data_IF_371063344022
#
_entry.id   IF_371063344022
#
_cell.length_a   1.000
_cell.length_b   1.000
_cell.length_c   1.000
_cell.angle_alpha   90.00
_cell.angle_beta   90.00
_cell.angle_gamma   90.00
#
_symmetry.space_group_name_H-M   'P 1'
#
loop_
_entity.id
_entity.type
_entity.pdbx_description
1 polymer ?
#
# COMPACT_ATOMS: atom_id res chain seq x y z
N UNK A 1 -55.49 -8.23 -19.71
CA UNK A 1 -54.07 -8.69 -19.61
C UNK A 1 -52.92 -8.13 -20.28
N UNK A 2 -52.46 -7.38 -19.15
CA UNK A 2 -51.18 -6.21 -19.23
C UNK A 2 -50.19 -6.85 -18.75
N UNK A 3 -49.19 -6.91 -19.30
CA UNK A 3 -48.12 -7.51 -18.39
C UNK A 3 -46.86 -6.39 -19.02
N UNK A 4 -46.83 -5.25 -17.90
CA UNK A 4 -45.60 -4.38 -17.58
C UNK A 4 -44.21 -5.07 -17.39
N UNK A 5 -43.50 -4.99 -18.11
CA UNK A 5 -41.91 -6.01 -17.91
C UNK A 5 -41.39 -4.47 -17.79
N UNK A 6 -41.08 -4.22 -16.41
CA UNK A 6 -40.18 -3.34 -16.03
C UNK A 6 -38.66 -4.22 -16.08
N UNK A 7 -37.57 -3.06 -17.28
CA UNK A 7 -36.63 -3.10 -17.49
C UNK A 7 -35.59 -2.51 -16.00
N UNK A 8 -35.03 -3.49 -15.57
CA UNK A 8 -34.47 -2.94 -14.50
C UNK A 8 -33.17 -2.35 -15.37
N UNK A 9 -32.90 -1.37 -14.92
CA UNK A 9 -32.00 -0.02 -15.21
C UNK A 9 -30.84 -1.34 -14.51
N UNK A 10 -29.63 -1.57 -15.36
CA UNK A 10 -28.26 -2.25 -14.73
C UNK A 10 -27.63 -1.13 -14.29
N UNK A 11 -26.61 -1.23 -13.04
CA UNK A 11 -26.31 -0.35 -12.31
C UNK A 11 -25.17 -0.47 -13.32
N UNK A 12 -24.41 -0.16 -14.16
CA UNK A 12 -22.94 -0.12 -15.22
C UNK A 12 -21.96 -0.27 -13.53
N UNK A 13 -21.59 -1.38 -13.56
CA UNK A 13 -20.16 -1.60 -12.79
C UNK A 13 -19.52 -0.73 -13.56
N UNK A 14 -18.77 0.55 -12.96
CA UNK A 14 -18.05 1.47 -12.92
C UNK A 14 -16.92 0.54 -13.14
N UNK A 15 -15.99 1.13 -14.75
CA UNK A 15 -14.74 0.14 -14.60
C UNK A 15 -13.89 0.75 -13.77
N UNK A 16 -12.79 -0.27 -13.00
CA UNK A 16 -11.57 -0.06 -12.35
C UNK A 16 -11.07 0.79 -12.78
N UNK A 17 -10.47 2.04 -11.94
CA UNK A 17 -9.56 2.84 -12.65
C UNK A 17 -8.34 2.32 -12.47
N UNK A 18 -7.47 3.18 -13.30
CA UNK A 18 -6.11 2.57 -13.38
C UNK A 18 -4.96 2.82 -12.21
N UNK A 19 -4.28 1.75 -12.01
CA UNK A 19 -3.50 2.03 -10.69
C UNK A 19 -2.06 2.84 -11.14
N UNK A 20 -2.13 3.64 -10.12
CA UNK A 20 -0.65 4.20 -10.16
C UNK A 20 0.64 2.88 -10.15
N UNK A 21 1.57 3.20 -11.28
CA UNK A 21 2.56 1.93 -11.91
C UNK A 21 3.98 2.87 -11.41
N UNK A 22 5.01 2.29 -10.86
CA UNK A 22 6.32 2.14 -10.67
C UNK A 22 6.96 1.17 -10.88
N UNK A 23 8.10 1.43 -11.03
CA UNK A 23 8.93 0.60 -11.60
C UNK A 23 10.39 0.46 -10.55
N UNK A 24 10.93 -0.86 -10.66
CA UNK A 24 12.11 -0.98 -9.74
C UNK A 24 12.99 -2.23 -10.67
N UNK A 25 14.38 -1.76 -11.16
CA UNK A 25 15.26 -2.50 -11.74
C UNK A 25 16.18 -3.01 -11.04
N UNK A 26 16.18 -4.80 -11.43
CA UNK A 26 16.85 -5.45 -10.10
C UNK A 26 18.82 -4.43 -10.39
N UNK A 27 18.68 -4.64 -11.57
CA UNK A 27 20.37 -3.87 -11.96
C UNK A 27 20.71 -3.40 -11.14
N UNK A 28 19.98 -1.82 -10.59
CA UNK A 28 19.96 -0.88 -9.92
C UNK A 28 19.47 -0.90 -8.54
N UNK A 29 19.13 -2.14 -7.91
CA UNK A 29 18.08 -2.13 -6.87
C UNK A 29 18.01 -1.43 -5.87
N UNK A 30 19.32 -1.07 -5.13
CA UNK A 30 19.21 -0.15 -4.24
C UNK A 30 18.67 1.75 -4.79
N UNK A 31 19.16 2.14 -5.79
CA UNK A 31 19.09 2.85 -6.15
C UNK A 31 17.88 3.13 -6.89
N UNK A 32 17.51 2.43 -7.61
CA UNK A 32 15.75 2.78 -7.99
C UNK A 32 14.74 2.43 -7.30
N UNK A 33 15.22 1.40 -5.93
CA UNK A 33 14.27 1.15 -4.48
C UNK A 33 14.05 2.92 -3.92
N UNK A 34 15.46 3.42 -3.37
CA UNK A 34 14.85 4.79 -2.96
C UNK A 34 14.20 5.57 -4.31
N UNK A 35 14.19 5.68 -5.38
CA UNK A 35 13.45 6.89 -5.87
C UNK A 35 11.70 6.50 -6.23
N UNK A 36 11.73 4.59 -6.31
CA UNK A 36 10.42 3.97 -5.85
C UNK A 36 9.58 4.74 -4.60
N UNK A 37 10.05 4.44 -3.13
CA UNK A 37 9.97 4.96 -2.48
C UNK A 37 9.58 6.23 -2.45
N UNK A 38 10.61 7.53 -2.62
CA UNK A 38 10.16 8.78 -3.03
C UNK A 38 8.89 9.21 -3.81
N UNK A 39 9.05 8.56 -5.21
CA UNK A 39 7.73 8.43 -6.25
C UNK A 39 6.35 7.94 -5.09
N UNK A 40 6.28 7.01 -4.75
CA UNK A 40 5.17 6.79 -3.96
C UNK A 40 5.00 7.41 -2.43
N UNK A 41 5.85 8.63 -1.83
CA UNK A 41 5.21 9.11 -1.19
C UNK A 41 4.92 10.29 -1.90
N UNK A 42 5.49 11.20 -3.11
CA UNK A 42 4.96 12.23 -3.87
C UNK A 42 3.46 11.89 -4.00
N UNK A 43 3.11 10.57 -4.91
CA UNK A 43 1.70 9.93 -4.67
C UNK A 43 0.92 10.18 -3.76
N UNK A 44 0.82 9.55 -2.65
CA UNK A 44 0.44 9.61 -1.71
C UNK A 44 0.00 11.06 -0.87
N UNK A 45 0.93 12.28 -0.73
CA UNK A 45 0.66 13.68 -1.03
C UNK A 45 -0.47 14.10 -1.94
N UNK A 46 -0.05 13.63 -3.37
CA UNK A 46 -0.96 14.05 -4.42
C UNK A 46 -2.31 13.50 -4.13
N UNK A 47 -2.66 12.77 -4.05
CA UNK A 47 -4.04 11.69 -3.96
C UNK A 47 -4.61 12.43 -2.70
N UNK A 48 -3.67 12.31 -1.25
CA UNK A 48 -4.42 13.08 -0.54
C UNK A 48 -4.90 14.09 -0.80
N UNK A 49 -4.17 15.17 -1.35
CA UNK A 49 -4.61 16.91 -1.44
C UNK A 49 -6.04 17.18 -2.61
N UNK A 50 -5.55 15.89 -3.48
CA UNK A 50 -7.05 15.85 -4.97
C UNK A 50 -8.27 15.29 -3.78
N UNK A 51 -8.10 14.35 -2.69
CA UNK A 51 -9.49 13.83 -1.76
C UNK A 51 -9.63 14.89 -1.00
N UNK A 52 -8.83 15.62 -0.27
CA UNK A 52 -8.76 16.94 0.18
C UNK A 52 -9.86 18.31 -0.35
N UNK A 53 -9.34 18.21 -1.90
CA UNK A 53 -10.21 19.44 -2.43
C UNK A 53 -11.14 18.89 -2.85
N UNK A 54 -11.76 17.94 -2.52
CA UNK A 54 -12.87 17.73 -3.41
C UNK A 54 -13.87 17.38 -1.91
N UNK A 55 -13.61 17.78 -1.16
CA UNK A 55 -14.29 18.08 -0.12
C UNK A 55 -14.73 19.27 0.32
N UNK A 56 -15.89 19.36 1.02
CA UNK A 56 -16.21 20.64 1.57
C UNK A 56 -15.60 21.15 2.35
N UNK A 57 -15.25 22.27 2.15
CA UNK A 57 -14.44 23.03 3.36
C UNK A 57 -14.33 23.06 4.62
N UNK A 58 -16.03 22.59 5.23
CA UNK A 58 -15.69 22.36 6.84
C UNK A 58 -15.49 20.81 6.75
N UNK A 59 -15.07 19.90 6.22
CA UNK A 59 -14.84 18.47 6.37
C UNK A 59 -13.71 17.86 5.81
N UNK A 60 -12.73 19.67 5.00
CA UNK A 60 -11.05 18.84 4.89
C UNK A 60 -10.75 18.91 5.83
N UNK A 61 -10.00 17.73 6.11
CA UNK A 61 -8.92 16.92 6.67
C UNK A 61 -7.41 17.74 6.93
N UNK A 62 -6.43 17.92 7.32
CA UNK A 62 -4.97 18.66 7.39
C UNK A 62 -4.89 17.42 6.53
N UNK A 63 -3.45 17.95 5.78
CA UNK A 63 -2.67 17.16 4.51
C UNK A 63 -1.87 16.18 5.34
N UNK A 64 -1.52 16.67 6.41
CA UNK A 64 -0.81 15.72 7.39
C UNK A 64 -1.21 15.91 8.87
N UNK A 65 -0.61 15.41 10.25
CA UNK A 65 -0.99 15.20 11.54
C UNK A 65 0.16 14.91 12.04
N UNK A 66 0.77 15.70 13.22
CA UNK A 66 1.92 15.91 13.09
C UNK A 66 2.94 15.72 12.76
N UNK A 67 2.31 16.38 10.88
CA UNK A 67 3.57 15.97 10.58
C UNK A 67 3.47 14.87 9.16
N UNK A 68 2.54 13.88 9.72
CA UNK A 68 2.68 12.92 9.06
C UNK A 68 1.60 12.64 7.61
N UNK A 69 1.49 12.26 7.09
CA UNK A 69 1.21 11.91 6.17
C UNK A 69 -0.30 10.40 6.62
N UNK A 70 -1.17 10.75 5.80
CA UNK A 70 -2.20 9.33 6.38
C UNK A 70 -2.49 8.41 4.83
N UNK A 71 -2.92 7.64 4.94
CA UNK A 71 -3.02 6.77 3.46
C UNK A 71 -4.59 7.41 2.87
N UNK A 72 -4.09 7.35 1.22
CA UNK A 72 -5.15 7.80 0.91
C UNK A 72 -6.90 6.78 0.81
N UNK A 73 -8.10 7.33 0.70
CA UNK A 73 -9.43 6.61 0.92
C UNK A 73 -9.47 5.33 -0.10
N UNK A 74 -9.12 5.11 -0.95
CA UNK A 74 -8.97 4.14 -2.44
C UNK A 74 -8.49 4.07 -3.20
N UNK A 75 -8.45 2.98 -3.91
CA UNK A 75 -7.74 2.63 -5.13
C UNK A 75 -6.15 2.02 -4.89
N UNK A 76 -5.70 1.85 -6.13
CA UNK A 76 -4.62 0.99 -5.96
C UNK A 76 -3.23 1.73 -6.55
N UNK A 77 -2.68 0.92 -6.67
CA UNK A 77 -0.80 0.98 -6.78
C UNK A 77 0.05 -0.49 -7.79
N UNK A 78 0.71 -0.57 -8.47
CA UNK A 78 1.39 -1.41 -8.96
C UNK A 78 2.89 -1.17 -8.63
N UNK A 79 3.28 -2.36 -8.56
CA UNK A 79 4.77 -2.34 -8.32
C UNK A 79 6.09 -3.06 -9.31
N UNK A 80 6.26 -2.68 -10.95
CA UNK A 80 6.37 -3.66 -11.36
C UNK A 80 8.45 -4.11 -11.13
N UNK A 81 8.24 -5.25 -10.98
CA UNK A 81 9.94 -6.03 -11.02
C UNK A 81 10.28 -6.08 -12.60
N UNK A 82 11.22 -5.57 -12.75
CA UNK A 82 12.62 -5.87 -13.74
C UNK A 82 13.35 -6.38 -13.37
N UNK A 83 13.54 -8.03 -13.91
CA UNK A 83 14.58 -8.72 -14.01
C UNK A 83 16.06 -8.42 -14.37
N UNK A 84 17.36 -8.50 -13.89
CA UNK A 84 18.49 -8.02 -14.25
C UNK A 84 18.85 -8.54 -15.42
N UNK A 85 18.57 -9.83 -15.63
CA UNK A 85 18.49 -10.88 -17.13
C UNK A 85 17.51 -11.10 -17.65
N UNK A 86 17.46 -12.54 -18.39
CA UNK A 86 16.08 -12.94 -19.12
C UNK A 86 15.13 -13.53 -18.14
N UNK A 87 14.35 -12.89 -17.42
CA UNK A 87 13.13 -13.40 -16.64
C UNK A 87 12.01 -12.38 -17.02
N UNK A 88 11.16 -13.50 -15.93
CA UNK A 88 9.39 -12.31 -16.58
C UNK A 88 9.70 -11.78 -15.35
N UNK A 89 8.68 -10.23 -15.98
CA UNK A 89 8.57 -8.85 -14.90
C UNK A 89 7.43 -9.74 -14.07
N UNK A 90 7.68 -9.63 -13.13
CA UNK A 90 6.38 -9.81 -12.13
C UNK A 90 5.80 -8.13 -11.20
N UNK A 91 4.23 -7.98 -11.35
CA UNK A 91 3.84 -6.71 -11.19
C UNK A 91 3.16 -7.22 -9.86
N UNK A 92 3.37 -6.29 -8.72
CA UNK A 92 2.92 -6.50 -7.28
C UNK A 92 1.85 -5.05 -7.55
N UNK A 93 0.94 -5.74 -6.83
CA UNK A 93 -0.80 -5.14 -6.61
C UNK A 93 -0.85 -4.78 -4.99
N UNK A 94 -0.96 -3.55 -4.41
CA UNK A 94 -1.14 -2.79 -3.35
C UNK A 94 -2.57 -2.10 -3.36
N UNK A 95 -2.57 -1.98 -2.03
CA UNK A 95 -4.05 -1.14 -2.23
C UNK A 95 -3.41 0.34 -1.21
N UNK A 96 -3.99 1.64 -1.78
CA UNK A 96 -3.38 2.86 -1.11
C UNK A 96 -4.22 2.97 0.82
N UNK A 97 -5.38 2.32 0.82
CA UNK A 97 -5.57 2.86 2.08
C UNK A 97 -5.06 2.12 3.33
N UNK A 98 -4.54 1.00 3.21
CA UNK A 98 -3.59 0.48 3.87
C UNK A 98 -2.10 -0.74 3.61
N UNK A 99 -1.62 0.19 2.57
CA UNK A 99 -0.86 -0.76 1.82
C UNK A 99 -0.71 -2.09 1.94
N UNK A 100 -1.69 -2.83 1.88
CA UNK A 100 -1.32 -4.52 2.00
C UNK A 100 -1.27 -4.50 0.70
N UNK A 101 -0.49 -5.83 0.46
CA UNK A 101 -0.12 -6.07 -0.60
C UNK A 101 -1.23 -7.67 -1.01
N UNK A 102 -1.52 -7.25 -2.17
CA UNK A 102 -2.85 -8.08 -2.89
C UNK A 102 -2.81 -9.32 -3.45
N UNK A 103 -1.54 -8.83 -3.51
CA UNK A 103 -0.90 -10.31 -5.00
C UNK A 103 -0.56 -9.49 -6.19
N UNK A 104 -0.17 -10.27 -7.17
CA UNK A 104 0.96 -10.33 -8.54
C UNK A 104 0.49 -10.93 -9.89
N UNK A 105 1.40 -10.39 -10.58
CA UNK A 105 0.85 -10.52 -11.82
C UNK A 105 2.03 -10.88 -12.58
N UNK A 106 2.07 -11.73 -13.29
CA UNK A 106 3.08 -12.27 -14.60
C UNK A 106 2.34 -12.98 -16.02
N UNK A 107 3.10 -12.39 -16.59
CA UNK A 107 2.36 -12.15 -18.05
C UNK A 107 1.22 -12.10 -18.37
N UNK A 108 -0.40 -12.88 -18.21
CA UNK A 108 -1.40 -12.52 -18.24
C UNK A 108 -2.31 -12.86 -16.92
N UNK A 109 -1.40 -13.84 -16.24
CA UNK A 109 -2.08 -14.16 -14.81
C UNK A 109 -2.05 -13.68 -13.77
N UNK A 110 -3.24 -12.99 -12.92
CA UNK A 110 -3.24 -12.42 -11.46
C UNK A 110 -3.40 -13.77 -10.37
N UNK A 111 -2.53 -13.57 -9.55
CA UNK A 111 -2.30 -15.00 -8.64
C UNK A 111 -2.90 -13.64 -7.43
N UNK A 112 -3.71 -13.67 -6.71
CA UNK A 112 -4.15 -13.09 -5.30
C UNK A 112 -3.95 -14.08 -4.19
N UNK A 113 -3.86 -13.65 -2.99
CA UNK A 113 -4.26 -13.73 -2.09
C UNK A 113 -5.93 -14.58 -1.76
N UNK A 114 -6.43 -15.48 -1.02
CA UNK A 114 -7.59 -15.51 -0.52
C UNK A 114 -8.76 -14.70 -0.04
N UNK A 115 -7.99 -13.49 0.66
CA UNK A 115 -8.64 -12.59 1.70
C UNK A 115 -8.93 -11.64 0.24
N UNK A 116 -8.58 -11.36 -0.60
CA UNK A 116 -9.01 -10.39 -1.56
C UNK A 116 -9.71 -10.89 -2.78
N UNK A 117 -10.52 -10.09 -3.28
CA UNK A 117 -11.68 -9.98 -4.18
C UNK A 117 -11.03 -9.31 -5.53
N UNK A 118 -11.41 -9.81 -6.59
CA UNK A 118 -11.19 -9.11 -8.07
C UNK A 118 -11.26 -7.72 -8.19
N UNK A 119 -12.57 -6.88 -7.45
CA UNK A 119 -12.39 -5.11 -8.07
C UNK A 119 -11.50 -4.56 -7.73
N UNK A 120 -10.34 -5.00 -6.89
CA UNK A 120 -9.14 -4.52 -6.63
C UNK A 120 -8.02 -4.55 -8.13
N UNK A 121 -8.09 -5.55 -8.85
CA UNK A 121 -7.79 -5.68 -10.20
C UNK A 121 -7.46 -4.22 -11.03
N UNK A 122 -6.40 -3.66 -11.24
CA UNK A 122 -6.68 -2.89 -12.72
C UNK A 122 -7.13 -3.24 -13.76
N UNK A 123 -7.96 -2.03 -14.63
CA UNK A 123 -8.36 -2.50 -15.73
C UNK A 123 -7.54 -3.22 -16.31
N UNK A 124 -8.09 -4.17 -17.69
CA UNK A 124 -6.98 -5.02 -18.79
C UNK A 124 -6.36 -3.95 -19.83
N UNK A 125 -6.71 -3.17 -19.80
CA UNK A 125 -6.12 -1.78 -20.74
C UNK A 125 -4.90 -1.70 -19.98
N UNK A 126 -4.66 -1.62 -18.72
CA UNK A 126 -3.00 -1.15 -18.24
C UNK A 126 -2.86 -2.22 -17.94
N UNK A 127 -2.81 -3.84 -17.83
CA UNK A 127 -2.40 -5.42 -17.45
C UNK A 127 -3.32 -6.06 -18.31
N UNK A 128 -2.73 -6.74 -19.15
CA UNK A 128 -3.42 -7.69 -20.19
C UNK A 128 -3.80 -8.95 -19.01
N UNK A 129 -5.09 -9.52 -18.86
CA UNK A 129 -5.30 -10.67 -18.35
C UNK A 129 -6.64 -11.08 -18.86
N UNK A 130 -7.04 -12.29 -18.48
CA UNK A 130 -8.51 -12.68 -18.61
C UNK A 130 -9.45 -12.43 -17.41
N UNK A 131 -10.14 -12.28 -17.71
CA UNK A 131 -11.18 -11.76 -15.91
C UNK A 131 -12.12 -13.06 -15.69
N UNK A 132 -11.86 -14.07 -16.19
CA UNK A 132 -12.20 -15.78 -15.63
C UNK A 132 -11.48 -15.97 -14.64
N UNK A 133 -11.62 -16.40 -13.33
CA UNK A 133 -11.33 -16.94 -12.16
C UNK A 133 -10.98 -18.27 -13.15
N UNK A 134 -9.53 -19.36 -12.48
CA UNK A 134 -9.12 -19.91 -13.14
C UNK A 134 -8.48 -19.81 -14.38
N UNK A 135 -9.10 -19.07 -15.04
CA UNK A 135 -7.71 -18.56 -16.23
C UNK A 135 -6.71 -17.72 -16.31
N UNK A 136 -7.28 -16.41 -16.18
CA UNK A 136 -6.17 -15.27 -15.94
C UNK A 136 -6.41 -14.72 -14.57
N UNK A 137 -7.30 -15.40 -13.76
CA UNK A 137 -7.19 -14.62 -12.05
C UNK A 137 -7.42 -16.50 -11.22
N UNK A 138 -5.67 -16.44 -10.55
CA UNK A 138 -6.07 -17.67 -9.79
C UNK A 138 -5.64 -17.46 -7.72
N UNK A 139 -6.45 -17.78 -7.58
CA UNK A 139 -6.68 -17.25 -6.19
C UNK A 139 -5.71 -18.53 -5.31
N UNK A 140 -4.61 -17.66 -4.71
CA UNK A 140 -3.51 -18.29 -3.59
C UNK A 140 -4.94 -19.30 -2.29
N UNK A 141 -4.40 -20.36 -1.89
CA UNK A 141 -4.37 -21.16 -0.99
C UNK A 141 -4.02 -20.29 0.38
N UNK A 142 -3.41 -19.30 0.42
CA UNK A 142 -2.64 -18.35 1.57
C UNK A 142 -4.09 -16.64 1.57
N UNK A 143 -4.07 -16.94 2.90
CA UNK A 143 -4.20 -15.56 3.15
C UNK A 143 -3.14 -14.50 2.91
N UNK A 144 -3.38 -12.98 3.42
CA UNK A 144 -2.28 -11.93 3.21
C UNK A 144 -1.42 -11.66 4.97
N UNK A 145 -1.69 -12.90 5.87
CA UNK A 145 -1.30 -12.54 6.97
C UNK A 145 -0.01 -13.08 7.35
N UNK A 146 1.25 -12.45 7.85
CA UNK A 146 2.72 -13.12 8.13
C UNK A 146 2.69 -14.12 8.80
N UNK A 147 1.26 -14.82 9.49
CA UNK A 147 1.59 -16.29 9.75
C UNK A 147 1.74 -17.26 8.49
N UNK A 148 0.63 -16.82 7.74
CA UNK A 148 0.25 -18.24 6.77
C UNK A 148 1.78 -17.71 5.48
N UNK A 149 2.31 -16.52 5.56
CA UNK A 149 3.15 -16.38 4.06
C UNK A 149 4.52 -16.52 4.56
N UNK A 150 4.99 -16.42 5.50
CA UNK A 150 6.99 -16.88 5.92
C UNK A 150 7.08 -16.58 7.10
N UNK A 151 5.73 -16.34 7.87
CA UNK A 151 6.36 -15.91 9.43
C UNK A 151 7.09 -14.36 9.92
N UNK A 152 7.86 -14.74 10.43
CA UNK A 152 8.64 -13.37 11.58
C UNK A 152 10.33 -13.66 10.80
N UNK A 153 10.73 -14.84 10.19
CA UNK A 153 11.81 -15.13 10.04
C UNK A 153 12.12 -14.75 8.25
N UNK A 154 11.89 -13.59 8.16
CA UNK A 154 12.00 -13.17 6.58
C UNK A 154 12.88 -12.63 6.38
N UNK A 155 13.57 -12.79 5.84
CA UNK A 155 15.08 -12.38 5.11
C UNK A 155 14.85 -10.94 4.44
N UNK A 156 15.69 -10.29 4.19
CA UNK A 156 15.72 -8.91 3.46
C UNK A 156 17.24 -8.53 2.78
N UNK A 157 17.69 -8.16 1.67
CA UNK A 157 18.50 -8.24 1.06
C UNK A 157 18.93 -8.35 -0.67
N UNK A 158 19.28 -7.82 -0.98
CA UNK A 158 19.53 -7.99 -2.51
C UNK A 158 18.83 -9.77 -2.86
N UNK A 159 20.03 -10.66 -2.15
CA UNK A 159 19.66 -12.00 -2.80
C UNK A 159 18.35 -12.65 -2.13
N UNK A 160 18.12 -12.10 -1.22
CA UNK A 160 16.11 -12.43 -1.18
C UNK A 160 15.16 -12.03 -1.96
N UNK A 161 15.41 -10.94 -2.27
CA UNK A 161 14.83 -9.83 -3.78
C UNK A 161 14.60 -11.00 -4.95
N UNK A 162 16.08 -11.58 -5.12
CA UNK A 162 16.36 -11.89 -6.32
C UNK A 162 15.51 -13.36 -6.68
N UNK A 163 15.75 -13.93 -5.17
CA UNK A 163 15.23 -15.48 -4.92
C UNK A 163 13.68 -15.24 -4.66
N UNK A 164 13.05 -14.02 -4.43
CA UNK A 164 11.19 -13.21 -4.32
C UNK A 164 11.10 -13.62 -6.24
N UNK A 165 11.82 -12.91 -6.87
CA UNK A 165 11.38 -12.50 -7.94
C UNK A 165 11.40 -13.90 -8.65
N UNK A 166 12.49 -14.83 -8.68
CA UNK A 166 12.61 -15.84 -9.10
C UNK A 166 11.16 -17.15 -8.96
N UNK A 167 10.90 -17.32 -7.53
CA UNK A 167 10.10 -17.58 -7.06
C UNK A 167 8.62 -17.36 -7.67
N UNK A 168 7.99 -16.18 -7.83
CA UNK A 168 6.74 -15.18 -8.36
C UNK A 168 6.83 -15.28 -9.57
N UNK A 169 7.67 -15.43 -10.24
CA UNK A 169 7.98 -15.67 -12.08
C UNK A 169 7.32 -17.00 -12.49
N UNK A 170 7.54 -18.31 -11.68
CA UNK A 170 7.22 -19.54 -11.96
C UNK A 170 5.91 -19.50 -11.03
N UNK A 171 5.27 -18.76 -10.54
CA UNK A 171 4.16 -19.13 -10.10
C UNK A 171 3.17 -20.12 -10.53
N UNK A 172 3.12 -20.07 -11.34
CA UNK A 172 2.49 -21.24 -12.55
C UNK A 172 2.53 -22.81 -11.76
N UNK A 173 3.93 -22.95 -12.15
CA UNK A 173 4.33 -24.02 -11.88
C UNK A 173 4.10 -24.49 -10.15
N UNK A 174 4.86 -23.26 -9.23
CA UNK A 174 4.77 -23.51 -8.22
C UNK A 174 3.22 -23.63 -6.95
N UNK A 175 2.22 -22.79 -7.69
CA UNK A 175 0.74 -23.02 -6.76
C UNK A 175 0.77 -24.38 -7.26
N UNK A 176 0.52 -25.16 -8.25
CA UNK A 176 -0.32 -26.36 -8.83
C UNK A 176 0.17 -27.81 -7.46
N UNK A 177 1.36 -27.45 -6.79
CA UNK A 177 1.71 -28.12 -6.01
C UNK A 177 2.15 -28.08 -4.52
N UNK A 178 1.80 -28.92 -3.60
CA UNK A 178 1.80 -28.66 -1.99
C UNK A 178 3.78 -27.93 -1.89
N UNK A 179 4.82 -29.25 -2.36
CA UNK A 179 6.14 -28.31 -2.27
C UNK A 179 6.22 -27.03 -2.84
N UNK A 180 5.55 -27.10 -3.84
CA UNK A 180 5.39 -25.24 -4.57
C UNK A 180 5.05 -24.23 -3.69
N UNK A 181 3.54 -24.80 -3.09
CA UNK A 181 3.05 -23.73 -2.22
C UNK A 181 4.06 -23.26 -0.73
N UNK A 182 4.84 -24.51 -0.69
CA UNK A 182 5.77 -24.37 0.53
C UNK A 182 7.05 -23.35 0.13
N UNK A 183 7.35 -23.51 -1.40
CA UNK A 183 8.65 -22.44 -1.73
C UNK A 183 7.74 -21.14 -1.32
N UNK A 184 6.58 -20.87 -2.09
CA UNK A 184 5.95 -19.39 -2.16
C UNK A 184 5.83 -18.77 -0.63
N UNK A 185 5.34 -19.46 0.44
CA UNK A 185 4.96 -19.24 1.76
C UNK A 185 6.71 -19.14 2.21
N UNK A 186 7.69 -19.73 2.15
CA UNK A 186 9.06 -19.39 2.62
C UNK A 186 9.50 -18.12 2.60
N UNK A 187 9.43 -16.99 2.64
CA UNK A 187 9.70 -15.70 2.28
C UNK A 187 8.88 -14.75 0.83
N UNK A 188 8.84 -15.31 -0.31
CA UNK A 188 8.84 -14.63 -1.47
C UNK A 188 7.17 -14.03 -1.53
N UNK A 189 6.51 -14.65 -0.68
CA UNK A 189 4.97 -14.12 -0.59
C UNK A 189 5.30 -13.07 0.55
N UNK A 190 5.68 -13.14 1.58
CA UNK A 190 6.07 -11.80 2.51
C UNK A 190 7.14 -10.61 2.30
N UNK A 191 7.93 -11.14 1.59
CA UNK A 191 8.98 -10.27 1.18
C UNK A 191 8.44 -9.06 0.50
N UNK A 192 7.73 -8.44 -0.46
CA UNK A 192 6.72 -7.47 -0.77
C UNK A 192 6.31 -6.72 0.34
N UNK A 193 5.53 -7.53 0.83
CA UNK A 193 4.97 -6.97 2.05
C UNK A 193 6.10 -6.34 3.36
N UNK A 194 6.79 -7.04 3.40
CA UNK A 194 7.84 -6.30 4.52
C UNK A 194 9.02 -5.41 3.60
N UNK A 195 9.33 -5.23 2.55
CA UNK A 195 10.17 -4.37 1.68
C UNK A 195 9.38 -2.78 1.34
N UNK A 196 8.36 -3.03 0.90
CA UNK A 196 7.59 -2.42 0.48
C UNK A 196 6.22 -1.84 1.16
N UNK A 197 5.72 -2.65 1.52
CA UNK A 197 4.33 -2.35 2.34
C UNK A 197 4.85 -1.35 3.96
N UNK A 198 5.77 -2.45 4.97
CA UNK A 198 6.31 -1.69 5.72
C UNK A 198 7.36 -0.38 5.97
N UNK A 199 7.79 -0.51 5.02
CA UNK A 199 8.91 0.74 4.55
C UNK A 199 8.19 1.84 4.27
N UNK A 200 7.31 2.16 3.74
CA UNK A 200 6.07 3.07 3.69
C UNK A 200 5.59 3.66 4.54
N UNK A 201 5.42 2.39 5.61
CA UNK A 201 4.76 2.74 7.01
C UNK A 201 5.88 2.97 8.01
N UNK A 202 6.69 3.13 7.95
CA UNK A 202 8.47 3.10 8.82
C UNK A 202 9.33 3.32 8.16
N UNK A 203 9.54 4.74 8.72
CA UNK A 203 10.90 5.61 8.09
C UNK A 203 12.38 4.19 8.33
N UNK A 204 12.15 4.23 9.63
CA UNK A 204 13.93 3.49 10.37
C UNK A 204 13.44 2.32 9.77
N UNK A 205 12.67 1.53 9.48
CA UNK A 205 12.31 0.19 8.64
C UNK A 205 12.99 0.45 7.32
N UNK A 206 12.28 1.08 6.13
CA UNK A 206 12.64 2.05 4.72
C UNK A 206 14.28 2.43 5.17
N UNK A 207 15.19 2.76 5.96
CA UNK A 207 16.39 3.21 5.43
C UNK A 207 16.78 1.38 6.19
N UNK A 208 16.66 1.10 6.93
CA UNK A 208 17.29 -0.57 6.92
C UNK A 208 17.20 -1.28 5.68
N UNK A 209 15.83 -1.68 4.84
CA UNK A 209 15.89 -1.75 3.85
C UNK A 209 16.83 -1.51 3.03
N UNK A 210 16.42 0.18 2.56
CA UNK A 210 17.65 0.34 1.71
C UNK A 210 18.99 0.31 1.54
N UNK A 211 19.61 -0.10 3.21
CA UNK A 211 21.14 -0.32 3.52
C UNK A 211 21.21 -1.74 3.01
N UNK A 212 20.04 -2.74 3.08
CA UNK A 212 20.60 -4.49 3.11
C UNK A 212 20.25 -4.51 1.76
N UNK A 213 19.64 -3.78 0.79
CA UNK A 213 19.93 -3.87 -0.36
C UNK A 213 20.66 -3.37 -1.69
N UNK A 214 21.47 -3.13 -0.89
CA UNK A 214 23.38 -2.76 -1.08
C UNK A 214 24.22 -3.56 -0.67
N UNK A 215 23.51 -3.94 0.39
CA UNK A 215 24.60 -5.41 0.94
C UNK A 215 24.21 -6.77 0.02
N UNK A 216 25.26 -7.45 0.17
CA UNK A 216 25.66 -8.83 -1.06
C UNK A 216 25.07 -10.21 0.06
N UNK A 217 24.21 -9.97 0.78
CA UNK A 217 23.84 -10.30 2.47
C UNK A 217 22.31 -10.13 2.56
N UNK A 218 22.01 -11.50 3.39
CA UNK A 218 20.21 -11.81 3.66
C UNK A 218 20.70 -10.97 5.03
N UNK A 219 19.99 -10.60 5.52
CA UNK A 219 19.62 -10.55 7.17
C UNK A 219 17.59 -10.60 7.58
N UNK A 220 17.51 -11.00 8.59
CA UNK A 220 16.52 -11.36 9.17
C UNK A 220 16.07 -9.92 9.38
N UNK A 221 14.51 -10.21 9.33
CA UNK A 221 13.61 -9.07 9.86
C UNK A 221 13.86 -8.92 11.80
N UNK A 222 14.33 -7.43 12.08
CA UNK A 222 14.51 -8.41 13.42
C UNK A 222 13.23 -8.16 14.44
N UNK A 223 13.06 -8.80 15.43
CA UNK A 223 11.72 -9.26 15.73
C UNK A 223 11.23 -8.05 16.31
N UNK A 224 11.79 -6.81 17.22
CA UNK A 224 11.11 -5.41 17.34
C UNK A 224 10.89 -4.79 15.62
N UNK A 225 10.99 -5.05 14.63
CA UNK A 225 10.21 -4.22 13.79
C UNK A 225 8.82 -4.99 13.45
N UNK A 226 9.18 -6.91 13.56
CA UNK A 226 7.79 -7.64 13.54
C UNK A 226 6.72 -6.79 14.41
N UNK A 227 6.76 -6.74 15.49
CA UNK A 227 5.81 -5.83 16.49
C UNK A 227 5.50 -4.75 15.90
N UNK A 228 6.37 -4.10 15.52
CA UNK A 228 5.64 -2.45 14.82
C UNK A 228 4.73 -3.08 13.42
N UNK A 229 4.97 -3.77 13.10
CA UNK A 229 4.14 -4.24 11.78
C UNK A 229 3.27 -4.67 12.17
N UNK A 230 2.98 -5.28 13.10
CA UNK A 230 1.45 -6.10 13.36
C UNK A 230 0.56 -5.11 13.66
N UNK A 231 1.27 -3.58 15.20
CA UNK A 231 0.64 -2.28 15.39
C UNK A 231 0.64 -1.40 15.18
N UNK A 232 1.31 -1.17 13.70
CA UNK A 232 0.30 -0.17 12.85
C UNK A 232 -0.57 0.44 12.66
N UNK A 233 -1.24 -0.13 12.66
CA UNK A 233 -3.22 0.70 12.98
C UNK A 233 -3.22 1.21 14.36
N UNK A 234 -2.96 0.43 15.83
CA UNK A 234 -2.98 0.93 17.08
C UNK A 234 -1.71 1.88 17.09
N UNK A 235 -0.84 2.45 16.90
CA UNK A 235 0.27 3.37 16.96
C UNK A 235 -0.11 4.17 15.98
N UNK A 236 -1.01 4.07 14.67
CA UNK A 236 -2.09 5.41 14.10
C UNK A 236 -2.84 5.73 15.14
N UNK A 237 -3.92 5.31 15.83
CA UNK A 237 -4.77 5.97 16.37
C UNK A 237 -3.92 5.95 17.75
N UNK A 238 -2.97 5.50 18.65
CA UNK A 238 -2.54 6.60 19.23
C UNK A 238 -1.93 7.88 19.22
N UNK A 239 -1.10 8.26 18.39
CA UNK A 239 -0.95 9.30 17.14
C UNK A 239 -1.90 10.39 17.67
N UNK A 240 -2.87 9.97 16.81
CA UNK A 240 -4.03 10.44 16.51
C UNK A 240 -4.84 11.16 17.48
N UNK A 241 -4.58 10.23 18.78
CA UNK A 241 -5.44 10.36 19.58
C UNK A 241 -4.46 11.54 20.51
N UNK A 242 -3.13 11.73 20.92
CA UNK A 242 -2.19 11.86 21.16
C UNK A 242 -2.10 11.16 22.74
N UNK A 243 -1.99 10.01 22.43
CA UNK A 243 -1.95 8.84 23.46
C UNK A 243 -0.40 8.12 23.58
N UNK A 244 -0.10 7.41 24.50
CA UNK A 244 1.08 6.50 24.07
C UNK A 244 0.37 5.26 23.24
N UNK A 245 1.25 4.64 23.09
CA UNK A 245 1.35 2.90 23.03
C UNK A 245 2.16 2.44 23.90
N UNK A 246 2.04 1.14 24.06
CA UNK A 246 2.49 0.43 25.25
C UNK A 246 4.23 1.31 26.24
N UNK A 247 4.81 1.35 25.95
CA UNK A 247 5.76 2.63 26.60
C UNK A 247 6.51 3.56 25.49
N UNK A 248 5.63 3.45 24.53
CA UNK A 248 6.56 5.18 23.38
C UNK A 248 5.66 5.65 23.69
N UNK A 249 6.04 6.77 24.02
CA UNK A 249 5.71 8.19 24.27
C UNK A 249 5.20 8.82 22.83
N UNK A 250 4.36 9.77 22.40
CA UNK A 250 3.98 10.53 21.63
C UNK A 250 5.05 11.04 20.18
N UNK A 251 5.77 11.20 20.78
CA UNK A 251 6.97 12.01 20.00
C UNK A 251 8.29 10.69 19.68
N UNK A 252 8.18 9.48 20.19
CA UNK A 252 8.65 8.32 19.76
C UNK A 252 7.74 7.74 18.82
N UNK A 253 6.46 7.62 18.98
CA UNK A 253 5.42 7.28 18.12
C UNK A 253 5.79 8.12 16.43
N UNK A 254 5.50 9.19 17.03
CA UNK A 254 5.82 9.94 15.58
C UNK A 254 7.02 10.05 15.00
N UNK A 255 7.92 9.70 15.50
CA UNK A 255 9.45 9.59 14.88
C UNK A 255 9.54 8.31 14.11
N UNK A 256 8.70 7.22 14.94
CA UNK A 256 8.62 5.49 14.14
C UNK A 256 7.82 5.73 13.17
N UNK A 257 6.42 6.06 13.31
CA UNK A 257 5.34 6.07 11.97
C UNK A 257 5.82 6.52 10.80
N UNK A 258 5.71 7.05 9.84
CA UNK A 258 6.15 7.63 8.42
C UNK A 258 4.76 7.94 8.34
N UNK A 259 3.46 6.83 7.83
CA UNK A 259 2.61 7.36 7.33
C UNK A 259 1.50 6.24 7.76
N UNK A 260 0.21 7.19 8.62
CA UNK A 260 -0.81 7.03 9.48
C UNK A 260 -1.87 6.62 8.39
N UNK A 261 -2.52 5.25 9.28
CA UNK A 261 -3.96 4.52 8.72
C UNK A 261 -4.73 5.75 8.92
N UNK A 262 -5.42 6.02 8.11
CA UNK A 262 -6.56 7.22 7.57
C UNK A 262 -7.78 6.38 8.70
N UNK A 263 -8.02 7.49 9.64
CA UNK A 263 -9.30 6.77 10.33
C UNK A 263 -10.64 7.88 10.52
N UNK A 264 -11.26 7.92 11.24
CA UNK A 264 -12.13 8.51 11.37
C UNK A 264 -11.67 9.45 12.24
N UNK A 265 -11.08 9.50 13.56
CA UNK A 265 -11.19 10.22 14.26
C UNK A 265 -9.72 11.47 13.78
N UNK A 266 -9.20 10.81 12.98
CA UNK A 266 -8.84 12.12 12.12
C UNK A 266 -9.70 13.31 11.65
N UNK A 267 -10.32 14.63 12.60
CA UNK A 267 -11.16 15.97 12.34
C UNK A 267 -10.69 16.82 11.46
N UNK A 268 -11.56 17.82 10.76
CA UNK A 268 -11.29 18.49 10.14
C UNK A 268 -10.39 19.43 11.35
N UNK A 269 -9.69 20.75 10.36
CA UNK A 269 -9.21 21.62 11.17
C UNK A 269 -10.69 22.26 11.30
N UNK A 270 -10.97 22.56 12.53
CA UNK A 270 -11.69 24.12 13.03
C UNK A 270 -10.51 25.48 13.15
N UNK A 271 -11.44 25.98 11.64
CA UNK A 271 -11.39 27.59 11.26
C UNK A 271 -11.68 28.02 12.40
N UNK A 272 -11.28 28.78 13.34
CA UNK A 272 -11.43 29.84 14.16
C UNK A 272 -11.61 31.38 12.89
N UNK A 273 -13.19 30.97 13.21
CA UNK A 273 -13.79 32.37 12.25
C UNK A 273 -13.55 33.42 13.01
N UNK A 274 -12.66 34.37 12.84
CA UNK A 274 -12.13 35.77 12.92
C UNK A 274 -13.50 36.42 12.41
N UNK A 275 -14.43 37.24 13.16
CA UNK A 275 -15.21 38.09 12.76
C UNK A 275 -14.14 39.26 11.92
N UNK A 276 -14.23 38.99 11.08
CA UNK A 276 -13.82 40.34 9.95
C UNK A 276 -13.98 41.49 11.39
N UNK A 277 -13.31 42.45 11.66
CA UNK A 277 -13.47 43.73 12.33
C UNK A 277 -14.00 44.84 11.22
N UNK A 278 -15.08 44.70 11.40
CA UNK A 278 -15.82 46.22 10.88
C UNK A 278 -15.22 47.55 11.84
N UNK A 279 -14.32 48.14 10.58
CA UNK A 279 -14.09 49.38 10.75
C UNK A 279 -15.06 49.76 10.57
N UNK A 280 -16.21 50.05 11.42
CA UNK A 280 -17.08 51.22 11.51
C UNK A 280 -16.65 52.65 11.41
N UNK A 281 -16.61 53.36 10.46
CA UNK A 281 -16.18 54.96 10.23
C UNK A 281 -17.21 55.59 10.04
N UNK A 282 -17.54 56.32 11.78
CA UNK A 282 -18.89 56.89 11.52
C UNK A 282 -18.04 58.48 11.29
N UNK A 283 -18.50 58.58 10.30
CA UNK A 283 -18.10 60.27 10.03
C UNK A 283 -19.44 61.12 10.12
N UNK A 284 -19.65 61.55 11.10
CA UNK A 284 -20.84 62.35 11.84
C UNK A 284 -20.29 63.95 11.90
N UNK A 285 -20.76 64.34 11.17
CA UNK A 285 -21.13 65.94 11.03
C UNK A 285 -19.75 67.34 11.52
N UNK A 286 -19.39 67.85 10.29
CA UNK A 286 -19.34 69.13 10.99
C UNK A 286 -19.62 70.09 9.43
#
# INVERSE_FOLDING_TARGET
>A
MSKSKAKGKGIALEEPQPSHMFTLQLSNLQGDYVVMMEKIEAAIKQLNQSEINKEPTLLRKPLTFEGRMYTPKTGTFLVKLEPEHQGKVVTLLYRWFDFYFVGFHVEVVWYLFSDFDTRMLPPQSQLRYNPKDGVGIVKLIFGCNYLEVGSYAIKVGRPAFERCIAALSKAEELHGTEEGQKVLAAGPLALPMVVISEAIRFDLWRACVTKRLGEEVDDVVEEEYSQYFQYWQKMSVAIVNKDKWDTLELDELVKLVRVLMRNKEIKPEKKKWMPRSSSSTSSGKK
#
